data_IF_554537254655
#
_entry.id   IF_554537254655
#
_cell.length_a   1.000
_cell.length_b   1.000
_cell.length_c   1.000
_cell.angle_alpha   90.00
_cell.angle_beta   90.00
_cell.angle_gamma   90.00
#
_symmetry.space_group_name_H-M   'P 1'
#
loop_
_entity.id
_entity.type
_entity.pdbx_description
1 polymer ?
#
# COMPACT_ATOMS: atom_id res chain seq x y z
N UNK A 1 -13.42 1.82 30.24
CA UNK A 1 -12.22 1.28 28.94
C UNK A 1 -11.73 0.35 28.97
N UNK A 2 -12.40 -0.82 28.59
CA UNK A 2 -12.05 -2.39 27.90
C UNK A 2 -10.64 -2.32 27.86
N UNK A 3 -9.80 -3.32 28.41
CA UNK A 3 -8.78 -3.25 27.82
C UNK A 3 -8.94 -4.48 26.57
N UNK A 4 -8.63 -3.61 25.16
CA UNK A 4 -8.59 -4.58 24.01
C UNK A 4 -7.91 -5.10 24.54
N UNK A 5 -7.76 -6.54 24.13
CA UNK A 5 -6.49 -7.44 23.97
C UNK A 5 -5.54 -7.06 23.23
N UNK A 6 -4.36 -7.76 23.16
CA UNK A 6 -2.93 -6.77 22.27
C UNK A 6 -3.60 -7.36 20.80
N UNK A 7 -4.00 -8.35 20.20
CA UNK A 7 -4.22 -9.10 19.30
C UNK A 7 -5.50 -8.26 18.09
N UNK A 8 -6.80 -7.59 19.35
CA UNK A 8 -7.46 -6.68 18.63
C UNK A 8 -6.99 -5.51 17.83
N UNK A 9 -5.13 -4.76 18.30
CA UNK A 9 -4.61 -3.79 18.16
C UNK A 9 -3.96 -3.98 17.02
N UNK A 10 -3.63 -5.08 16.90
CA UNK A 10 -2.24 -5.23 15.48
C UNK A 10 -3.37 -5.83 14.28
N UNK A 11 -2.64 -5.70 13.09
CA UNK A 11 -3.11 -6.14 11.95
C UNK A 11 -1.48 -6.61 11.25
N UNK A 12 -1.42 -7.62 10.52
CA UNK A 12 -0.48 -8.29 9.69
C UNK A 12 -0.48 -7.12 8.32
N UNK A 13 0.78 -6.80 7.55
CA UNK A 13 0.97 -5.94 6.45
C UNK A 13 0.78 -7.53 5.31
N UNK A 14 0.25 -8.21 4.58
CA UNK A 14 0.15 -9.05 3.71
C UNK A 14 1.42 -9.35 2.71
N UNK A 15 2.05 -8.18 2.56
CA UNK A 15 3.36 -8.12 2.02
C UNK A 15 4.20 -8.66 2.08
N UNK A 16 4.40 -8.82 3.95
CA UNK A 16 5.17 -9.27 4.51
C UNK A 16 5.47 -10.87 4.94
N UNK A 17 4.13 -11.40 4.03
CA UNK A 17 4.07 -12.82 4.25
C UNK A 17 4.07 -13.26 3.09
N UNK A 18 4.21 -12.45 1.56
CA UNK A 18 4.44 -13.23 0.50
C UNK A 18 3.31 -14.27 -0.30
N UNK A 19 2.18 -14.37 0.11
CA UNK A 19 1.73 -15.70 -0.08
C UNK A 19 1.40 -15.47 -1.48
N UNK A 20 1.55 -16.49 -1.80
CA UNK A 20 1.41 -16.92 -3.16
C UNK A 20 -0.21 -16.95 -3.97
N UNK A 21 -1.19 -17.03 -2.83
CA UNK A 21 -2.71 -17.06 -3.02
C UNK A 21 -3.71 -16.60 -2.02
N UNK A 22 -4.46 -16.42 -2.45
CA UNK A 22 -5.94 -16.44 -1.39
C UNK A 22 -5.62 -17.39 0.01
N UNK A 23 -5.64 -18.75 -0.32
CA UNK A 23 -5.67 -19.76 0.49
C UNK A 23 -4.21 -19.66 1.10
N UNK A 24 -3.56 -19.65 0.82
CA UNK A 24 -2.43 -19.28 1.30
C UNK A 24 -1.88 -18.44 2.18
N UNK A 25 -2.45 -16.98 1.99
CA UNK A 25 -2.66 -16.37 2.89
C UNK A 25 -3.18 -16.45 4.25
N UNK A 26 -4.67 -17.15 3.99
CA UNK A 26 -5.66 -17.05 5.10
C UNK A 26 -4.90 -18.66 5.81
N UNK A 27 -4.13 -19.75 5.32
CA UNK A 27 -3.51 -20.43 6.82
C UNK A 27 -2.25 -19.89 7.54
N UNK A 28 -1.33 -18.86 6.39
CA UNK A 28 -0.05 -18.09 7.01
C UNK A 28 -0.56 -16.76 8.50
N UNK A 29 -2.48 -16.76 8.39
CA UNK A 29 -2.72 -15.56 8.95
C UNK A 29 -3.64 -16.82 10.48
N UNK A 30 -3.75 -18.08 10.12
CA UNK A 30 -4.25 -18.99 10.79
C UNK A 30 -3.16 -19.16 12.17
N UNK A 31 -2.12 -19.96 11.06
CA UNK A 31 -0.57 -19.83 11.85
C UNK A 31 -0.14 -18.91 12.49
N UNK A 32 -0.28 -17.90 12.82
CA UNK A 32 -0.12 -16.39 13.02
C UNK A 32 -1.00 -16.21 14.53
N UNK A 33 -1.98 -16.77 14.44
CA UNK A 33 -3.81 -16.73 14.98
C UNK A 33 -4.07 -15.01 14.88
N UNK A 34 -3.57 -14.36 13.59
CA UNK A 34 -4.48 -13.55 13.71
C UNK A 34 -5.53 -13.03 12.59
N UNK A 35 -6.34 -11.97 13.11
CA UNK A 35 -8.05 -12.26 12.13
C UNK A 35 -7.85 -10.54 11.38
N UNK A 36 -7.12 -9.70 11.38
CA UNK A 36 -6.42 -8.71 10.97
C UNK A 36 -5.68 -8.11 9.90
N UNK A 37 -5.93 -7.88 9.61
CA UNK A 37 -4.65 -7.55 8.11
C UNK A 37 -4.98 -6.44 7.27
N UNK A 38 -3.73 -5.74 6.83
CA UNK A 38 -3.25 -4.75 5.73
C UNK A 38 -3.08 -5.44 4.45
N UNK A 39 -4.26 -5.48 3.42
CA UNK A 39 -3.79 -6.37 2.37
C UNK A 39 -3.36 -5.44 1.14
N UNK A 40 -2.21 -5.81 0.49
CA UNK A 40 -1.78 -5.77 -0.94
C UNK A 40 -3.03 -5.78 -2.03
N UNK A 41 -2.93 -4.13 -2.03
CA UNK A 41 -4.26 -4.89 -3.48
C UNK A 41 -3.68 -4.78 -4.56
N UNK A 42 -2.04 -4.86 -4.96
CA UNK A 42 -1.45 -5.29 -6.29
C UNK A 42 -1.75 -6.58 -6.69
N UNK A 43 -2.02 -7.45 -6.20
CA UNK A 43 -2.69 -8.85 -6.27
C UNK A 43 -3.51 -8.66 -7.01
N UNK A 44 -4.76 -7.84 -6.80
CA UNK A 44 -6.27 -7.95 -6.94
C UNK A 44 -6.18 -7.55 -7.82
N UNK A 45 -5.37 -6.28 -8.67
CA UNK A 45 -5.07 -5.85 -9.52
C UNK A 45 -4.79 -6.27 -11.20
N UNK A 46 -3.87 -7.18 -10.48
CA UNK A 46 -2.79 -7.73 -11.43
C UNK A 46 -3.00 -9.62 -11.93
N UNK A 47 -3.77 -10.37 -10.99
CA UNK A 47 -3.76 -11.79 -11.28
C UNK A 47 -5.33 -11.86 -10.41
N UNK A 48 -5.54 -12.70 -11.69
CA UNK A 48 -7.30 -13.17 -11.59
C UNK A 48 -7.66 -14.50 -10.65
N UNK A 49 -6.48 -14.90 -9.82
CA UNK A 49 -6.01 -15.94 -8.65
C UNK A 49 -6.83 -15.42 -7.43
N UNK A 50 -6.99 -14.02 -7.50
CA UNK A 50 -6.91 -12.63 -6.34
C UNK A 50 -8.49 -12.24 -5.91
N UNK A 51 -8.94 -12.39 -7.46
CA UNK A 51 -10.34 -11.83 -7.82
C UNK A 51 -11.41 -11.96 -6.33
N UNK A 52 -11.43 -13.58 -5.62
CA UNK A 52 -12.67 -13.70 -4.49
C UNK A 52 -12.09 -13.59 -3.57
N UNK A 53 -10.67 -13.22 -3.53
CA UNK A 53 -9.92 -12.78 -2.15
C UNK A 53 -10.55 -12.10 -1.23
N UNK A 54 -11.02 -11.14 -1.54
CA UNK A 54 -12.10 -10.68 0.11
C UNK A 54 -12.67 -11.60 0.37
N UNK A 55 -13.58 -11.93 -0.28
CA UNK A 55 -14.72 -12.98 -0.01
C UNK A 55 -14.33 -13.98 0.82
N UNK A 56 -12.85 -14.80 0.35
CA UNK A 56 -12.42 -15.71 0.75
C UNK A 56 -11.86 -15.71 2.28
N UNK A 57 -11.33 -14.22 2.25
CA UNK A 57 -10.34 -13.56 3.73
C UNK A 57 -12.07 -13.43 5.02
N UNK A 58 -12.57 -13.04 4.43
CA UNK A 58 -14.52 -12.92 5.08
C UNK A 58 -15.17 -14.15 5.63
N UNK A 59 -14.82 -14.89 4.59
CA UNK A 59 -15.24 -16.24 5.37
C UNK A 59 -14.33 -16.81 6.32
N UNK A 60 -13.39 -16.87 6.21
CA UNK A 60 -12.00 -17.60 7.07
C UNK A 60 -11.77 -15.87 8.44
N UNK A 61 -13.13 -15.35 8.55
CA UNK A 61 -13.08 -14.56 9.69
C UNK A 61 -11.82 -13.47 9.49
N UNK A 62 -11.11 -13.16 8.83
CA UNK A 62 -10.01 -12.13 8.43
C UNK A 62 -10.72 -10.55 7.97
N UNK A 63 -10.67 -9.62 8.99
CA UNK A 63 -10.78 -8.47 8.95
C UNK A 63 -9.26 -7.58 7.58
N UNK A 64 -10.03 -7.21 6.42
CA UNK A 64 -9.19 -6.05 6.06
C UNK A 64 -9.53 -4.73 6.88
N UNK A 65 -8.04 -4.25 7.26
CA UNK A 65 -8.48 -3.01 8.10
C UNK A 65 -7.81 -1.87 7.56
N UNK A 66 -6.54 -2.21 6.50
CA UNK A 66 -6.28 -1.22 5.48
C UNK A 66 -5.45 -1.70 4.25
N UNK A 67 -5.64 -0.90 2.97
CA UNK A 67 -5.18 -1.73 1.94
C UNK A 67 -3.79 -1.01 2.15
N UNK A 68 -2.80 -1.68 0.99
CA UNK A 68 -1.98 -0.48 0.61
C UNK A 68 -1.26 -1.22 -1.05
N UNK A 69 -0.66 -0.31 -1.66
CA UNK A 69 -0.49 -0.59 -2.86
C UNK A 69 1.49 0.02 -3.27
N UNK A 70 1.73 -0.76 -4.09
CA UNK A 70 3.40 -0.58 -4.63
C UNK A 70 3.35 -0.04 -6.11
N UNK A 71 4.48 0.72 -6.15
CA UNK A 71 4.92 1.36 -7.58
C UNK A 71 6.11 0.24 -8.12
N UNK A 72 5.86 0.39 -9.45
CA UNK A 72 6.39 -0.23 -10.25
C UNK A 72 7.32 0.18 -10.39
N UNK A 73 8.99 -0.38 -10.86
CA UNK A 73 9.92 0.13 -10.90
C UNK A 73 10.78 0.02 -9.72
N UNK A 74 10.38 -0.19 -8.46
CA UNK A 74 10.87 0.11 -7.00
C UNK A 74 12.14 -1.10 -7.52
N UNK A 75 13.77 -0.96 -6.97
CA UNK A 75 14.43 -1.80 -7.01
C UNK A 75 14.90 -1.59 -5.65
N UNK A 76 14.61 -2.61 -4.74
CA UNK A 76 15.09 -2.69 -3.21
C UNK A 76 16.56 -3.35 -2.96
N UNK A 77 17.30 -4.17 -4.29
CA UNK A 77 18.31 -4.44 -4.25
C UNK A 77 19.72 -3.52 -3.14
N UNK A 78 19.62 -2.30 -3.33
CA UNK A 78 20.48 -1.69 -2.45
C UNK A 78 19.89 -0.30 -2.35
N UNK A 79 20.37 0.02 -1.24
CA UNK A 79 19.93 1.86 -0.77
C UNK A 79 20.16 2.74 -1.79
N UNK A 80 21.01 2.96 -2.95
CA UNK A 80 21.08 3.84 -4.03
C UNK A 80 19.70 3.36 -4.73
N UNK A 81 19.69 2.42 -5.49
CA UNK A 81 18.69 1.82 -6.01
C UNK A 81 17.33 2.19 -5.83
N UNK A 82 16.96 1.37 -4.64
CA UNK A 82 15.63 2.25 -4.41
C UNK A 82 15.25 3.78 -3.87
N UNK A 83 16.02 4.54 -3.68
CA UNK A 83 16.30 5.56 -4.17
C UNK A 83 16.28 6.47 -5.12
N UNK A 84 16.92 5.74 -6.03
CA UNK A 84 16.74 6.68 -7.61
C UNK A 84 15.04 6.04 -8.28
N UNK A 85 14.64 4.49 -7.55
CA UNK A 85 13.28 4.34 -8.78
C UNK A 85 12.22 4.56 -7.19
N UNK A 86 12.16 4.72 -6.26
CA UNK A 86 11.28 3.97 -4.94
C UNK A 86 10.00 5.33 -5.09
N UNK A 87 9.17 4.10 -5.22
CA UNK A 87 7.41 5.75 -4.68
C UNK A 87 7.22 5.69 -6.11
N UNK A 88 6.72 7.29 -6.28
CA UNK A 88 6.26 8.42 -7.33
C UNK A 88 6.95 9.03 -7.70
N UNK A 89 8.26 9.14 -7.53
CA UNK A 89 9.30 10.35 -7.37
C UNK A 89 9.72 10.03 -9.22
N UNK A 90 10.21 8.62 -9.46
CA UNK A 90 10.70 8.56 -11.12
C UNK A 90 9.88 9.54 -11.61
N UNK A 91 9.98 10.52 -12.79
CA UNK A 91 9.31 10.60 -14.24
C UNK A 91 8.69 9.03 -15.08
N UNK A 92 9.77 8.27 -15.37
CA UNK A 92 9.80 7.35 -16.03
C UNK A 92 9.01 6.44 -15.71
N UNK A 93 8.39 5.93 -14.56
CA UNK A 93 7.28 5.24 -14.23
C UNK A 93 5.90 5.65 -13.44
N UNK A 94 6.15 7.48 -14.01
CA UNK A 94 4.63 7.93 -13.63
C UNK A 94 3.63 7.15 -13.68
N UNK A 95 3.47 7.29 -15.16
CA UNK A 95 1.98 7.55 -16.11
C UNK A 95 1.70 5.97 -15.52
N UNK A 96 2.64 5.03 -15.85
CA UNK A 96 2.53 3.47 -15.45
C UNK A 96 1.90 3.20 -13.94
N UNK A 97 2.52 4.31 -13.17
CA UNK A 97 2.00 4.12 -11.31
C UNK A 97 0.83 5.12 -11.40
N UNK A 98 0.49 6.02 -11.95
CA UNK A 98 -0.89 6.55 -12.33
C UNK A 98 -1.96 6.08 -12.81
N UNK A 99 -1.85 5.41 -13.86
CA UNK A 99 -2.82 4.33 -14.15
C UNK A 99 -3.11 3.14 -13.38
N UNK A 100 -2.14 2.25 -12.64
CA UNK A 100 -2.45 1.54 -11.70
C UNK A 100 -3.08 1.94 -10.44
N UNK A 101 -2.71 3.51 -10.20
CA UNK A 101 -3.50 3.67 -8.92
C UNK A 101 -4.96 3.84 -8.83
N UNK A 102 -5.07 4.40 -10.45
CA UNK A 102 -6.67 4.79 -10.89
C UNK A 102 -7.42 3.46 -11.12
N UNK A 103 -6.84 2.66 -11.07
CA UNK A 103 -7.24 0.95 -10.84
C UNK A 103 -7.64 0.43 -9.60
N UNK A 104 -6.55 0.66 -8.64
CA UNK A 104 -6.31 0.12 -7.23
C UNK A 104 -7.53 1.32 -6.65
N UNK A 105 -8.43 2.54 -6.71
CA UNK A 105 -8.81 3.17 -5.99
C UNK A 105 -10.39 2.32 -6.23
N UNK A 106 -11.09 1.62 -7.23
CA UNK A 106 -12.36 0.91 -7.18
C UNK A 106 -12.24 -0.61 -6.41
N UNK A 107 -10.92 -0.75 -6.42
CA UNK A 107 -10.53 -2.47 -6.13
C UNK A 107 -11.02 -1.71 -3.77
N UNK A 108 -9.88 -0.68 -3.39
CA UNK A 108 -10.70 -0.42 -2.18
C UNK A 108 -11.62 0.07 -1.39
N UNK A 109 -12.52 1.25 -3.09
CA UNK A 109 -14.12 1.23 -2.81
C UNK A 109 -14.90 0.05 -2.28
N UNK A 110 -14.54 -1.02 -3.20
CA UNK A 110 -15.32 -2.39 -3.13
C UNK A 110 -15.15 -3.42 -1.95
N UNK A 111 -13.84 -3.12 -1.70
CA UNK A 111 -13.22 -3.80 -0.31
C UNK A 111 -14.10 -2.63 1.08
N UNK A 112 -14.63 -1.61 1.26
CA UNK A 112 -15.37 -1.03 2.09
C UNK A 112 -14.35 -0.01 2.83
N UNK A 113 -12.70 0.07 2.01
CA UNK A 113 -11.46 0.45 2.92
C UNK A 113 -11.90 1.89 2.99
N UNK A 114 -11.02 2.45 4.56
CA UNK A 114 -11.45 3.68 4.65
C UNK A 114 -10.09 4.49 4.98
N UNK A 115 -8.89 3.65 4.50
CA UNK A 115 -7.57 3.93 4.47
C UNK A 115 -6.32 3.06 3.41
N UNK A 116 -5.89 3.41 2.73
CA UNK A 116 -4.95 2.97 1.90
C UNK A 116 -3.83 3.80 2.24
N UNK A 117 -2.49 2.72 2.17
CA UNK A 117 -1.00 3.42 2.37
C UNK A 117 -0.21 3.23 1.20
N UNK A 118 0.25 3.71 1.07
CA UNK A 118 1.97 3.13 -0.30
C UNK A 118 2.87 3.74 0.43
N UNK A 119 4.32 3.67 -0.54
CA UNK A 119 5.71 4.41 -0.33
C UNK A 119 5.46 5.46 -1.39
N UNK A 120 5.83 6.44 -0.81
CA UNK A 120 6.05 7.67 -1.80
C UNK A 120 7.43 8.35 -2.50
N UNK A 121 8.69 7.47 -1.52
CA UNK A 121 9.90 7.58 -2.71
C UNK A 121 10.62 8.40 -1.76
N UNK A 122 11.80 9.16 -1.93
CA UNK A 122 12.49 9.35 -1.52
C UNK A 122 11.94 11.33 -1.55
N UNK A 123 11.66 11.32 -0.75
CA UNK A 123 11.38 13.09 -0.67
C UNK A 123 12.65 14.33 -0.92
N UNK A 124 12.10 14.51 -1.68
CA UNK A 124 13.16 15.98 -2.17
C UNK A 124 13.68 16.98 -0.23
N UNK A 125 14.48 17.29 -0.32
CA UNK A 125 15.16 17.99 0.69
C UNK A 125 14.12 18.94 1.07
N UNK A 126 14.62 20.09 -0.01
CA UNK A 126 14.34 21.04 -0.02
C UNK A 126 13.29 21.90 -1.01
N UNK A 127 12.18 23.06 -0.27
CA UNK A 127 11.11 23.36 -1.55
C UNK A 127 11.29 23.64 -2.78
N UNK A 128 12.90 24.23 -2.73
CA UNK A 128 13.40 25.30 -4.12
C UNK A 128 13.75 23.88 -5.49
N UNK A 129 13.66 22.54 -4.65
CA UNK A 129 14.38 21.84 -5.25
C UNK A 129 13.11 21.41 -6.66
N UNK A 130 13.75 21.24 -8.01
CA UNK A 130 12.75 21.47 -9.39
C UNK A 130 11.56 20.29 -9.14
N UNK A 131 12.44 19.38 -8.53
CA UNK A 131 11.45 18.11 -8.15
C UNK A 131 10.34 18.00 -7.15
N UNK A 132 10.32 19.16 -6.82
CA UNK A 132 9.49 18.94 -4.71
C UNK A 132 7.85 19.36 -5.79
N UNK A 133 7.86 20.49 -6.65
CA UNK A 133 6.17 21.16 -6.98
C UNK A 133 5.76 19.49 -7.50
N UNK A 134 6.57 19.30 -8.92
CA UNK A 134 5.76 18.10 -9.59
C UNK A 134 5.95 17.13 -8.00
N UNK A 135 6.18 16.41 -7.15
CA UNK A 135 5.92 15.30 -6.42
C UNK A 135 4.49 15.55 -5.40
N UNK A 136 4.28 17.47 -4.72
CA UNK A 136 3.08 17.59 -4.41
C UNK A 136 2.10 17.77 -5.27
N UNK A 137 2.27 17.89 -6.59
CA UNK A 137 1.15 17.79 -7.90
C UNK A 137 0.82 15.96 -7.73
N UNK A 138 1.58 14.99 -7.72
CA UNK A 138 1.00 13.57 -7.46
C UNK A 138 0.66 13.16 -6.27
N UNK A 139 1.01 13.64 -5.89
CA UNK A 139 1.07 13.19 -4.20
C UNK A 139 -0.94 14.06 -3.92
N UNK A 140 -1.17 15.18 -4.55
CA UNK A 140 -2.67 15.72 -4.69
C UNK A 140 -3.54 14.89 -5.54
N UNK A 141 -3.01 14.84 -6.93
CA UNK A 141 -3.77 14.20 -7.67
C UNK A 141 -4.17 12.81 -6.88
N UNK A 142 -2.89 11.79 -6.62
CA UNK A 142 -3.36 10.65 -6.17
C UNK A 142 -4.57 11.20 -4.67
N UNK A 143 -4.44 11.64 -3.38
CA UNK A 143 -5.12 12.40 -2.80
C UNK A 143 -6.14 12.50 -2.76
N UNK A 144 -6.66 12.77 -4.00
CA UNK A 144 -8.01 13.55 -4.82
C UNK A 144 -8.70 12.20 -5.19
N UNK A 145 -8.26 11.18 -5.71
CA UNK A 145 -8.79 10.14 -6.85
C UNK A 145 -9.29 8.99 -5.43
N UNK A 146 -8.68 9.00 -4.38
CA UNK A 146 -9.32 8.04 -2.44
C UNK A 146 -9.73 8.67 -1.95
N UNK A 147 -10.09 10.44 -1.62
CA UNK A 147 -10.77 11.30 -1.38
C UNK A 147 -12.31 11.23 -1.72
N UNK A 148 -12.04 11.26 -3.38
CA UNK A 148 -13.79 11.25 -3.86
C UNK A 148 -14.39 9.79 -3.42
N UNK A 149 -13.72 9.01 -3.34
CA UNK A 149 -14.68 7.52 -2.66
C UNK A 149 -14.08 7.58 -1.30
N UNK A 150 -13.99 8.73 -0.25
CA UNK A 150 -14.28 8.65 1.04
C UNK A 150 -12.78 8.05 1.95
N UNK A 151 -11.77 7.50 1.40
CA UNK A 151 -10.74 6.36 1.45
C UNK A 151 -9.49 7.55 1.77
N UNK A 152 -8.93 7.74 2.96
CA UNK A 152 -7.93 8.51 3.50
C UNK A 152 -6.40 7.76 2.93
N UNK A 153 -5.59 8.88 2.82
CA UNK A 153 -4.27 8.31 1.92
C UNK A 153 -3.68 8.26 2.93
N UNK A 154 -2.87 7.30 3.27
CA UNK A 154 -1.56 7.49 4.34
C UNK A 154 -0.09 7.22 3.57
N UNK A 155 0.52 7.74 3.45
CA UNK A 155 2.37 7.55 2.97
C UNK A 155 3.43 7.50 3.68
N UNK A 156 4.09 6.79 3.33
CA UNK A 156 5.38 6.49 4.05
C UNK A 156 6.47 6.93 2.93
N UNK A 157 7.02 7.92 3.48
CA UNK A 157 8.68 8.90 2.91
C UNK A 157 9.23 7.98 3.31
N UNK A 158 10.18 8.00 2.14
CA UNK A 158 11.91 7.34 2.83
C UNK A 158 12.57 8.43 3.47
N UNK A 159 13.53 7.57 4.66
CA UNK A 159 14.04 9.12 5.49
C UNK A 159 15.21 9.08 4.74
N UNK A 160 16.56 9.64 4.53
CA UNK A 160 17.45 9.98 5.08
C UNK A 160 18.06 9.81 6.13
N UNK A 161 18.90 8.35 6.42
CA UNK A 161 19.55 8.46 7.77
C UNK A 161 20.53 9.53 7.85
N UNK A 162 20.22 10.11 8.95
CA UNK A 162 21.00 11.74 8.95
C UNK A 162 22.80 10.94 9.34
N UNK A 163 23.15 12.26 8.32
CA UNK A 163 25.34 11.67 8.95
C UNK A 163 25.54 11.70 10.14
N UNK A 164 26.35 10.28 10.31
CA UNK A 164 26.82 10.11 11.49
C UNK A 164 27.67 11.43 11.91
#
# INVERSE_FOLDING_TARGET
MSEQSLGERLAVCSWSLQPADPADLIGQMQQLGMDQIQLGLDPLRADEKWADAPAQLAEAGITVVSGMFGCEGEDYSTLESIRRTGGIVPDETWETNWANIQRTVPIAESLGLNLVSFHAGFLPEAPDDPSYERLVDRLTRIADAFADRGIDLAFRPARRTPPR
#
